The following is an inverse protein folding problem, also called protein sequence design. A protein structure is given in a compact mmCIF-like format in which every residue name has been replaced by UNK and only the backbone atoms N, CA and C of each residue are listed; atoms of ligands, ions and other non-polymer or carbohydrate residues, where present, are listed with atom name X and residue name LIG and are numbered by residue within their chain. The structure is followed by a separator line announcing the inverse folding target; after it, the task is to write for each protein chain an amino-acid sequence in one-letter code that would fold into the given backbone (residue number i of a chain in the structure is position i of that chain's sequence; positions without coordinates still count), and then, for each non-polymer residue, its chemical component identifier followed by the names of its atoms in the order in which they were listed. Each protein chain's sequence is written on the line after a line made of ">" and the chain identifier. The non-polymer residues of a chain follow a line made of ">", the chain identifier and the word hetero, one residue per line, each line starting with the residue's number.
data_IF_569858981320
#
_entry.id   IF_569858981320
#
_cell.length_a   1.000
_cell.length_b   1.000
_cell.length_c   1.000
_cell.angle_alpha   90.00
_cell.angle_beta   90.00
_cell.angle_gamma   90.00
#
_symmetry.space_group_name_H-M   'P 1'
#
loop_
_entity.id
_entity.type
_entity.pdbx_description
1 polymer ?
#
# COMPACT_ATOMS: atom_id res chain seq x y z
N UNK A 1 74.57 7.58 -48.77
CA UNK A 1 74.16 9.16 -47.75
C UNK A 1 72.83 9.39 -48.11
N UNK A 2 72.21 8.95 -46.77
CA UNK A 2 70.72 9.11 -46.61
C UNK A 2 70.39 10.50 -46.65
N UNK A 3 68.84 10.34 -47.43
CA UNK A 3 68.08 12.02 -47.82
C UNK A 3 67.35 12.47 -46.84
N UNK A 4 67.57 13.27 -45.97
CA UNK A 4 66.25 13.38 -44.56
C UNK A 4 65.47 14.08 -45.41
N UNK A 5 64.62 14.06 -45.78
CA UNK A 5 62.94 15.12 -45.88
C UNK A 5 63.33 16.08 -44.83
N UNK A 6 63.26 17.63 -44.83
CA UNK A 6 63.02 18.74 -44.29
C UNK A 6 61.82 18.87 -43.74
N UNK A 7 60.95 18.68 -44.54
CA UNK A 7 59.61 18.91 -44.34
C UNK A 7 58.45 18.09 -44.58
N UNK A 8 57.51 18.00 -43.14
CA UNK A 8 56.97 17.12 -43.11
C UNK A 8 55.60 17.85 -43.62
N UNK A 9 54.52 17.35 -44.02
CA UNK A 9 53.46 17.94 -44.80
C UNK A 9 52.51 17.80 -43.72
N UNK A 10 51.94 19.24 -43.32
CA UNK A 10 50.94 19.51 -43.06
C UNK A 10 49.93 18.98 -43.07
N UNK A 11 49.29 18.24 -41.54
CA UNK A 11 47.88 17.51 -41.21
C UNK A 11 46.59 18.93 -41.61
N UNK A 12 46.31 18.19 -42.90
CA UNK A 12 44.88 19.14 -43.30
C UNK A 12 43.76 18.70 -42.04
N UNK A 13 43.45 19.92 -41.36
CA UNK A 13 42.15 20.22 -40.56
C UNK A 13 41.68 19.54 -41.24
N UNK A 14 40.80 18.66 -40.90
CA UNK A 14 39.03 18.17 -41.22
C UNK A 14 38.32 19.00 -40.61
N UNK A 15 38.04 20.61 -41.02
CA UNK A 15 36.98 21.47 -40.18
C UNK A 15 35.31 20.93 -40.40
N UNK A 16 35.11 20.18 -41.25
CA UNK A 16 34.11 19.33 -41.27
C UNK A 16 33.54 18.95 -40.35
N UNK A 17 34.33 17.69 -39.68
CA UNK A 17 34.35 17.34 -38.55
C UNK A 17 34.03 17.89 -37.09
N UNK A 18 34.60 19.14 -36.88
CA UNK A 18 34.17 19.87 -35.61
C UNK A 18 33.21 20.54 -35.91
N UNK A 19 32.85 21.00 -36.83
CA UNK A 19 31.64 21.82 -37.11
C UNK A 19 30.42 20.57 -36.79
N UNK A 20 30.33 19.57 -37.15
CA UNK A 20 29.39 18.65 -36.52
C UNK A 20 28.99 18.50 -35.26
N UNK A 21 30.42 18.34 -34.71
CA UNK A 21 30.65 18.53 -33.19
C UNK A 21 29.69 19.25 -32.37
N UNK A 22 30.38 20.66 -32.85
CA UNK A 22 29.78 21.66 -32.31
C UNK A 22 28.37 21.80 -32.70
N UNK A 23 27.75 21.44 -33.50
CA UNK A 23 26.54 21.27 -33.58
C UNK A 23 25.63 20.88 -32.64
N UNK A 24 26.24 19.38 -32.57
CA UNK A 24 25.91 18.19 -31.68
C UNK A 24 26.10 19.05 -30.17
N UNK A 25 27.25 19.28 -29.67
CA UNK A 25 27.65 20.54 -28.34
C UNK A 25 26.02 20.99 -28.16
N UNK A 26 25.89 22.16 -29.27
CA UNK A 26 24.69 23.30 -28.77
C UNK A 26 23.37 22.23 -29.04
N UNK A 27 22.89 21.34 -29.67
CA UNK A 27 21.55 20.93 -29.42
C UNK A 27 21.37 20.33 -28.07
N UNK A 28 22.53 19.31 -27.31
CA UNK A 28 22.55 19.29 -25.87
C UNK A 28 22.28 20.18 -25.01
N UNK A 29 23.08 21.33 -24.88
CA UNK A 29 22.95 22.48 -24.57
C UNK A 29 21.36 23.14 -24.41
N UNK A 30 20.88 23.12 -25.79
CA UNK A 30 19.60 23.69 -25.73
C UNK A 30 18.63 22.68 -25.19
N UNK A 31 18.95 21.76 -25.40
CA UNK A 31 18.31 20.27 -24.44
C UNK A 31 18.01 20.68 -22.81
N UNK A 32 19.39 20.63 -22.32
CA UNK A 32 19.36 21.03 -21.13
C UNK A 32 18.45 22.23 -20.37
N UNK A 33 18.90 23.33 -21.40
CA UNK A 33 17.85 24.69 -20.91
C UNK A 33 16.68 24.65 -20.86
N UNK A 34 15.97 23.95 -22.26
CA UNK A 34 14.48 23.44 -22.45
C UNK A 34 13.75 22.55 -21.25
N UNK A 35 14.69 21.70 -20.56
CA UNK A 35 14.32 20.59 -19.61
C UNK A 35 15.24 20.70 -18.69
N UNK A 36 14.59 22.08 -17.58
CA UNK A 36 15.10 22.11 -16.10
C UNK A 36 14.84 20.77 -15.20
N UNK A 37 15.79 20.79 -14.16
CA UNK A 37 15.25 19.45 -13.48
C UNK A 37 13.75 19.44 -12.85
N UNK A 38 12.30 19.60 -13.35
CA UNK A 38 11.16 20.13 -12.97
C UNK A 38 11.21 18.30 -11.35
N UNK A 39 11.54 18.92 -10.36
CA UNK A 39 10.87 17.63 -8.98
C UNK A 39 10.01 16.84 -9.24
N UNK A 40 9.10 17.60 -10.26
CA UNK A 40 7.42 17.09 -10.02
C UNK A 40 6.64 17.45 -11.64
N UNK A 41 5.97 16.57 -12.15
CA UNK A 41 4.98 17.03 -13.35
C UNK A 41 3.68 17.20 -12.73
N UNK A 42 3.23 18.44 -13.56
CA UNK A 42 2.06 18.58 -12.78
C UNK A 42 0.84 17.61 -13.93
N UNK A 43 0.50 16.82 -13.17
CA UNK A 43 -1.33 15.99 -13.87
C UNK A 43 -2.23 17.26 -14.19
N UNK A 44 -2.63 17.76 -14.78
CA UNK A 44 -3.73 18.78 -15.20
C UNK A 44 -4.82 17.59 -14.87
N UNK A 45 -5.79 18.05 -13.89
CA UNK A 45 -7.13 17.61 -13.31
C UNK A 45 -7.95 17.44 -14.45
N UNK A 46 -8.59 15.86 -14.39
CA UNK A 46 -9.28 15.15 -14.91
C UNK A 46 -10.92 15.50 -15.24
N UNK A 47 -11.41 16.32 -15.86
CA UNK A 47 -12.49 16.70 -15.29
C UNK A 47 -13.51 15.76 -16.06
N UNK A 48 -13.13 14.55 -16.94
CA UNK A 48 -14.23 14.17 -17.87
C UNK A 48 -14.54 13.22 -17.12
N UNK A 49 -15.60 12.02 -17.09
CA UNK A 49 -15.91 11.02 -16.86
C UNK A 49 -14.91 10.02 -16.67
N UNK A 50 -14.27 9.52 -16.04
CA UNK A 50 -13.41 7.98 -15.78
C UNK A 50 -13.32 6.55 -16.90
N UNK A 51 -15.45 6.61 -16.56
CA UNK A 51 -16.09 5.59 -17.78
C UNK A 51 -17.27 6.25 -17.82
N UNK A 52 -18.12 5.56 -18.32
CA UNK A 52 -19.43 5.97 -19.31
C UNK A 52 -20.53 4.59 -18.86
N UNK A 53 -21.40 4.35 -17.96
CA UNK A 53 -21.80 3.55 -17.81
C UNK A 53 -23.63 3.45 -18.79
N UNK A 54 -23.50 2.19 -19.49
CA UNK A 54 -24.13 2.29 -20.62
C UNK A 54 -25.63 2.00 -19.92
N UNK A 55 -26.72 2.54 -20.64
CA UNK A 55 -27.83 2.29 -20.28
C UNK A 55 -28.54 1.33 -20.46
N UNK A 56 -28.11 0.20 -21.60
CA UNK A 56 -28.27 -0.89 -21.31
C UNK A 56 -26.83 -1.71 -21.69
N UNK A 57 -26.45 -2.25 -20.52
CA UNK A 57 -25.20 -3.16 -20.28
C UNK A 57 -25.53 -4.42 -20.84
N UNK A 58 -26.60 -4.48 -22.08
CA UNK A 58 -26.94 -5.96 -22.57
C UNK A 58 -26.70 -7.39 -21.62
N UNK A 59 -27.14 -8.20 -22.02
CA UNK A 59 -28.00 -9.30 -21.71
C UNK A 59 -29.34 -9.32 -21.56
N UNK A 60 -30.04 -10.73 -21.39
CA UNK A 60 -31.45 -11.28 -21.20
C UNK A 60 -32.02 -10.13 -19.92
N UNK A 61 -33.29 -9.64 -20.15
CA UNK A 61 -33.98 -9.00 -18.90
C UNK A 61 -34.44 -10.49 -18.55
N UNK A 62 -34.09 -10.50 -17.01
CA UNK A 62 -34.42 -11.46 -15.91
C UNK A 62 -35.89 -10.55 -15.64
N UNK A 63 -37.37 -11.06 -15.80
CA UNK A 63 -38.35 -11.31 -15.36
C UNK A 63 -38.74 -11.30 -13.92
N UNK A 64 -38.97 -9.73 -13.23
CA UNK A 64 -38.81 -9.93 -11.93
C UNK A 64 -37.44 -9.84 -10.93
N UNK A 65 -36.71 -8.90 -11.63
CA UNK A 65 -35.86 -7.93 -10.85
C UNK A 65 -35.95 -7.43 -9.71
N UNK A 66 -37.03 -6.90 -9.12
CA UNK A 66 -37.58 -6.26 -8.69
C UNK A 66 -38.30 -7.26 -7.47
N UNK A 67 -38.36 -8.02 -7.61
CA UNK A 67 -38.79 -9.30 -6.79
C UNK A 67 -37.56 -9.70 -5.75
N UNK A 68 -37.02 -8.57 -5.14
CA UNK A 68 -36.09 -9.36 -3.84
C UNK A 68 -36.26 -10.61 -3.67
N UNK A 69 -35.24 -11.50 -4.19
CA UNK A 69 -35.54 -12.98 -3.63
C UNK A 69 -35.86 -13.23 -1.90
N UNK A 70 -36.66 -13.70 -1.66
CA UNK A 70 -37.26 -13.98 -0.30
C UNK A 70 -35.65 -14.75 0.35
N UNK A 71 -34.75 -13.60 0.51
CA UNK A 71 -33.54 -13.99 1.44
C UNK A 71 -34.08 -14.12 2.49
N UNK A 72 -33.83 -15.20 3.19
CA UNK A 72 -34.43 -15.94 4.30
C UNK A 72 -33.82 -14.96 4.90
N UNK A 73 -34.20 -14.11 6.07
CA UNK A 73 -33.48 -12.98 6.81
C UNK A 73 -32.71 -13.55 7.34
N UNK A 74 -31.39 -13.17 7.21
CA UNK A 74 -30.24 -13.92 7.87
C UNK A 74 -30.83 -14.27 9.65
N UNK A 75 -30.53 -15.51 10.01
CA UNK A 75 -30.32 -15.72 11.29
C UNK A 75 -29.74 -14.76 12.21
N UNK A 76 -30.58 -14.25 13.36
CA UNK A 76 -29.86 -13.31 13.69
C UNK A 76 -29.04 -14.14 14.69
N UNK A 77 -28.16 -12.85 13.96
CA UNK A 77 -26.16 -13.03 14.31
C UNK A 77 -26.55 -12.65 15.74
N UNK A 78 -25.66 -13.08 17.01
CA UNK A 78 -25.95 -13.08 18.31
C UNK A 78 -25.21 -11.63 17.96
N UNK A 79 -26.05 -10.96 18.99
CA UNK A 79 -25.89 -9.68 19.51
C UNK A 79 -24.15 -9.67 20.20
N UNK A 80 -23.28 -10.79 19.57
CA UNK A 80 -21.80 -9.76 20.39
C UNK A 80 -21.73 -8.34 20.42
N UNK A 81 -21.92 -7.83 22.00
CA UNK A 81 -21.62 -6.81 22.68
C UNK A 81 -20.56 -6.49 22.18
N UNK A 82 -20.27 -5.60 21.07
CA UNK A 82 -18.84 -4.76 20.74
C UNK A 82 -18.79 -3.68 21.78
N UNK A 83 -17.46 -4.05 22.36
CA UNK A 83 -17.47 -3.13 23.95
C UNK A 83 -16.54 -2.33 22.35
N UNK A 84 -16.49 -1.15 21.99
CA UNK A 84 -16.13 -0.10 21.44
C UNK A 84 -15.46 0.88 22.40
N UNK A 85 -14.24 0.55 22.51
CA UNK A 85 -13.10 1.41 23.49
C UNK A 85 -12.35 2.23 22.24
N UNK A 86 -13.41 3.25 22.64
CA UNK A 86 -12.60 4.41 21.56
C UNK A 86 -11.47 4.99 21.77
N UNK A 87 -10.37 4.27 22.74
CA UNK A 87 -8.87 4.70 22.77
C UNK A 87 -8.03 4.05 22.32
N UNK A 88 -8.37 2.65 21.61
CA UNK A 88 -7.64 1.83 20.58
C UNK A 88 -7.12 3.30 19.57
N UNK A 89 -5.75 3.38 19.26
CA UNK A 89 -5.35 4.30 18.21
C UNK A 89 -4.60 2.96 16.88
N UNK A 90 -3.53 3.14 17.27
CA UNK A 90 -2.94 2.18 16.21
C UNK A 90 -2.21 0.93 17.53
N UNK A 91 -2.38 -0.13 16.69
CA UNK A 91 -2.36 -2.02 17.24
C UNK A 91 -1.18 -2.79 16.45
N UNK A 92 -0.99 -3.77 16.80
CA UNK A 92 -0.21 -5.15 16.02
C UNK A 92 -1.29 -5.98 15.69
N UNK A 93 -1.34 -6.36 14.79
CA UNK A 93 -2.06 -7.31 14.56
C UNK A 93 -1.24 -8.46 14.79
N UNK A 94 -1.78 -9.38 15.25
CA UNK A 94 -1.17 -11.00 15.71
C UNK A 94 -1.96 -11.87 14.94
N UNK A 95 -3.61 -12.17 14.77
CA UNK A 95 -4.23 -12.63 13.89
C UNK A 95 -5.52 -12.33 13.73
N UNK A 96 -6.19 -12.96 12.59
CA UNK A 96 -7.15 -12.41 12.31
C UNK A 96 -8.08 -14.01 11.72
N UNK A 97 -9.15 -13.56 11.82
CA UNK A 97 -10.53 -15.36 11.63
C UNK A 97 -12.05 -14.34 11.13
N UNK A 98 -12.68 -15.17 10.58
CA UNK A 98 -13.93 -14.63 10.23
C UNK A 98 -14.36 -15.22 10.99
N UNK A 99 -14.21 -17.09 12.02
CA UNK A 99 -14.76 -17.17 13.31
C UNK A 99 -14.30 -16.43 14.82
N UNK A 100 -15.23 -15.82 15.58
CA UNK A 100 -14.91 -15.78 16.76
C UNK A 100 -14.22 -16.81 18.02
N UNK A 101 -14.80 -18.03 17.78
CA UNK A 101 -14.03 -18.82 18.35
C UNK A 101 -12.64 -19.55 18.29
N UNK A 102 -12.11 -18.85 17.17
CA UNK A 102 -11.02 -19.57 16.90
C UNK A 102 -10.16 -18.28 17.49
N UNK A 103 -10.24 -17.25 17.42
CA UNK A 103 -9.40 -15.55 18.55
C UNK A 103 -9.55 -16.01 19.76
N UNK A 104 -11.03 -16.72 20.26
CA UNK A 104 -11.05 -16.91 22.14
C UNK A 104 -10.17 -17.80 21.95
N UNK A 105 -9.98 -18.93 21.44
CA UNK A 105 -8.44 -20.40 21.16
C UNK A 105 -7.14 -19.78 21.58
N UNK A 106 -7.27 -18.87 20.64
CA UNK A 106 -5.74 -18.04 20.27
C UNK A 106 -5.29 -17.18 21.54
N UNK A 107 -5.97 -16.22 21.98
CA UNK A 107 -5.96 -15.58 23.12
C UNK A 107 -5.60 -16.97 24.31
N UNK A 108 -6.21 -17.54 24.28
CA UNK A 108 -6.20 -18.65 25.63
C UNK A 108 -4.68 -19.42 25.25
N UNK A 109 -4.79 -19.47 23.66
CA UNK A 109 -3.33 -20.65 24.02
C UNK A 109 -1.91 -19.64 24.17
N UNK A 110 -1.58 -18.26 23.78
CA UNK A 110 -1.29 -17.02 24.25
C UNK A 110 -1.33 -17.11 25.64
N UNK A 111 -1.96 -16.74 26.27
CA UNK A 111 -1.97 -16.49 27.92
C UNK A 111 -1.39 -17.53 28.37
N UNK A 112 -1.62 -18.92 27.90
CA UNK A 112 -1.36 -20.04 28.73
C UNK A 112 0.14 -20.42 28.20
N UNK A 113 0.82 -19.93 27.55
CA UNK A 113 2.06 -19.77 26.88
C UNK A 113 3.11 -19.93 27.96
N UNK A 114 4.24 -20.78 28.43
CA UNK A 114 5.21 -20.95 29.87
C UNK A 114 5.97 -19.47 29.23
N UNK A 115 6.03 -19.09 28.31
CA UNK A 115 6.79 -17.40 27.88
C UNK A 115 5.85 -16.42 27.92
N UNK A 116 4.54 -16.37 28.26
CA UNK A 116 3.94 -15.56 27.92
C UNK A 116 4.01 -14.03 28.42
N UNK A 117 4.76 -13.20 27.67
CA UNK A 117 4.97 -12.15 27.41
C UNK A 117 3.50 -10.98 27.11
N UNK A 118 2.50 -11.75 27.59
CA UNK A 118 0.81 -11.11 27.07
C UNK A 118 0.27 -10.78 27.89
N UNK A 119 -0.21 -9.88 28.33
CA UNK A 119 -1.25 -9.62 29.55
C UNK A 119 -2.42 -9.42 28.84
N UNK A 120 -3.56 -9.94 29.61
CA UNK A 120 -4.98 -9.82 29.27
C UNK A 120 -5.08 -8.32 29.03
N UNK A 121 -4.79 -7.27 29.56
CA UNK A 121 -4.92 -5.42 29.39
C UNK A 121 -4.53 -5.24 27.69
N UNK A 122 -3.35 -5.94 27.46
CA UNK A 122 -2.72 -5.75 26.42
C UNK A 122 -3.33 -6.29 25.37
N UNK A 123 -3.61 -6.90 25.38
CA UNK A 123 -5.15 -8.06 24.09
C UNK A 123 -5.95 -7.26 24.04
N UNK A 124 -6.44 -6.83 22.50
CA UNK A 124 -8.03 -6.46 21.85
C UNK A 124 -8.56 -7.39 21.10
N UNK A 125 -9.81 -6.82 20.60
CA UNK A 125 -10.30 -7.36 19.44
C UNK A 125 -11.04 -6.53 18.67
N UNK A 126 -10.44 -6.60 17.49
CA UNK A 126 -11.33 -5.17 16.47
C UNK A 126 -12.09 -6.14 15.53
N UNK A 127 -13.09 -6.16 15.43
CA UNK A 127 -14.30 -6.33 14.36
C UNK A 127 -14.80 -5.61 13.58
N UNK A 128 -14.47 -6.16 11.95
CA UNK A 128 -14.41 -5.41 10.44
C UNK A 128 -15.55 -6.25 10.26
N UNK A 129 -16.51 -5.39 9.97
CA UNK A 129 -18.02 -5.63 9.26
C UNK A 129 -18.16 -5.44 7.77
N UNK A 130 -17.91 -6.39 6.87
CA UNK A 130 -18.09 -5.73 5.32
C UNK A 130 -19.00 -6.94 4.96
N UNK A 131 -19.31 -6.97 3.50
CA UNK A 131 -20.69 -6.84 2.47
C UNK A 131 -20.86 -8.75 2.39
N UNK A 132 -19.42 -9.28 2.86
CA UNK A 132 -19.44 -10.77 2.60
C UNK A 132 -19.26 -11.50 4.27
N UNK A 133 -19.40 -10.98 5.35
CA UNK A 133 -19.35 -11.05 6.79
C UNK A 133 -18.83 -10.50 7.83
N UNK A 134 -17.91 -10.91 8.71
CA UNK A 134 -17.54 -10.41 9.88
C UNK A 134 -15.94 -11.19 9.95
N UNK A 135 -15.07 -10.34 10.05
CA UNK A 135 -13.77 -10.47 10.38
C UNK A 135 -12.82 -9.73 11.86
N UNK A 136 -12.60 -10.79 12.32
CA UNK A 136 -12.09 -10.59 13.87
C UNK A 136 -10.58 -10.85 14.17
N UNK A 137 -10.23 -9.43 14.72
CA UNK A 137 -8.61 -9.05 14.18
C UNK A 137 -8.69 -9.03 16.19
N UNK A 138 -7.50 -10.19 16.18
CA UNK A 138 -6.85 -10.13 17.76
C UNK A 138 -5.97 -9.16 17.13
N UNK A 139 -5.27 -7.95 17.88
CA UNK A 139 -4.85 -7.18 18.28
C UNK A 139 -4.34 -7.36 19.47
N UNK A 140 -2.83 -6.43 19.53
CA UNK A 140 -1.91 -6.46 20.81
C UNK A 140 -1.04 -5.08 21.02
N UNK A 141 -1.35 -4.53 22.63
CA UNK A 141 -0.96 -3.14 22.73
C UNK A 141 -2.06 -2.16 21.89
N UNK A 142 -1.72 -0.88 22.52
CA UNK A 142 -2.50 0.25 22.02
C UNK A 142 -1.14 1.18 21.94
N UNK A 143 -1.12 1.88 20.71
CA UNK A 143 0.20 2.48 20.40
C UNK A 143 -0.55 4.35 20.01
N UNK A 144 0.00 5.15 20.66
CA UNK A 144 -0.22 6.66 20.56
C UNK A 144 -0.01 6.80 18.43
N UNK A 145 0.88 6.35 18.18
CA UNK A 145 1.67 6.91 16.58
C UNK A 145 1.81 5.33 15.76
N UNK A 146 1.74 5.62 14.62
CA UNK A 146 2.19 4.27 13.70
C UNK A 146 3.88 4.42 14.30
N UNK A 147 4.40 5.25 14.60
CA UNK A 147 6.21 5.28 14.82
C UNK A 147 6.32 4.32 15.91
N UNK A 148 5.45 4.45 16.69
CA UNK A 148 6.03 3.39 18.09
C UNK A 148 5.40 2.35 18.08
N UNK A 149 4.45 2.22 17.43
CA UNK A 149 4.04 0.04 16.84
C UNK A 149 5.14 0.23 16.12
N UNK A 150 5.92 0.84 15.27
CA UNK A 150 6.77 0.25 14.32
C UNK A 150 7.71 -0.02 15.22
N UNK A 151 8.87 0.74 15.93
CA UNK A 151 9.87 0.64 17.17
C UNK A 151 9.37 -0.74 17.72
N UNK A 152 8.31 -0.64 18.28
CA UNK A 152 7.82 -2.12 19.48
C UNK A 152 8.27 -3.37 18.33
N UNK A 153 7.66 -3.03 17.13
CA UNK A 153 7.90 -4.26 16.22
C UNK A 153 9.22 -4.71 15.91
N UNK A 154 10.32 -3.97 15.70
CA UNK A 154 11.44 -3.83 15.44
C UNK A 154 12.45 -4.50 15.98
N UNK A 155 12.15 -4.03 17.59
CA UNK A 155 13.08 -4.65 19.35
C UNK A 155 12.14 -5.56 19.73
N UNK A 156 10.92 -6.41 19.77
CA UNK A 156 9.91 -6.55 20.79
C UNK A 156 9.08 -8.02 20.44
N UNK A 157 9.20 -7.83 18.76
CA UNK A 157 8.41 -8.65 18.45
C UNK A 157 9.08 -10.27 17.62
N UNK A 158 9.15 -10.94 19.02
CA UNK A 158 9.67 -12.35 17.67
C UNK A 158 8.97 -13.28 17.65
N UNK A 159 7.51 -13.08 17.71
CA UNK A 159 6.80 -13.96 18.03
C UNK A 159 5.93 -13.93 16.93
N UNK A 160 6.18 -13.29 15.75
CA UNK A 160 5.15 -12.92 14.69
C UNK A 160 6.00 -12.52 13.71
N UNK A 161 6.36 -13.90 12.71
CA UNK A 161 7.26 -13.08 10.96
C UNK A 161 6.85 -12.33 10.45
N UNK A 162 5.73 -11.90 10.62
CA UNK A 162 5.46 -10.51 9.84
C UNK A 162 4.70 -9.13 11.02
N UNK A 163 5.36 -8.26 11.35
CA UNK A 163 4.40 -7.07 11.82
C UNK A 163 3.47 -6.23 11.11
N UNK A 164 2.16 -6.62 11.32
CA UNK A 164 1.35 -5.85 11.02
C UNK A 164 0.92 -4.63 11.76
N UNK A 165 1.15 -3.52 11.54
CA UNK A 165 0.48 -2.27 12.17
C UNK A 165 -1.24 -1.81 11.86
N UNK A 166 -2.06 -1.76 12.54
CA UNK A 166 -3.42 -1.42 12.39
C UNK A 166 -4.01 -0.34 12.78
N UNK A 167 -4.49 0.40 11.87
CA UNK A 167 -4.86 1.68 12.39
C UNK A 167 -6.53 1.39 12.71
N UNK A 168 -6.31 1.37 13.96
CA UNK A 168 -8.11 1.01 14.43
C UNK A 168 -8.94 2.08 14.66
N UNK A 169 -8.62 3.22 14.77
CA UNK A 169 -9.26 4.45 14.06
C UNK A 169 -9.92 3.81 13.07
N UNK A 170 -9.62 3.51 12.13
CA UNK A 170 -10.07 3.11 10.87
C UNK A 170 -10.51 2.39 10.25
N UNK A 171 -10.91 1.52 10.92
CA UNK A 171 -11.69 -0.19 10.70
C UNK A 171 -13.49 0.46 10.99
N UNK A 172 -14.09 1.70 9.86
CA UNK A 172 -14.90 1.49 9.44
C UNK A 172 -15.89 0.70 8.22
#
# INVERSE_FOLDING_TARGET
>A
MAKKSLFKKRKKFNYNKYFILGFIIIIIIIFFYYYPNQAYFEIPDFNESYYIVPEDKGGEKIINQDKKGLHLSNPSVDKIKIFKDPSLKFSIQVYTSDNYDVIKNMIKSMMNSVDSIFSSDDLYVALLKHNFGNEFFLLYKNFNSRNEALDHCDKYVYFLDNCIIVNVQNLE
#
